data_IF_372889149291
#
_entry.id   IF_372889149291
#
_cell.length_a   1.000
_cell.length_b   1.000
_cell.length_c   1.000
_cell.angle_alpha   90.00
_cell.angle_beta   90.00
_cell.angle_gamma   90.00
#
_symmetry.space_group_name_H-M   'P 1'
#
loop_
_entity.id
_entity.type
_entity.pdbx_description
1 polymer ?
#
# COMPACT_ATOMS: atom_id res chain seq x y z
N UNK A 1 4.50 0.99 12.47
CA UNK A 1 4.08 0.64 11.06
C UNK A 1 2.91 -0.19 10.99
N UNK A 2 1.70 0.77 10.60
CA UNK A 2 0.63 -0.16 10.19
C UNK A 2 0.52 -0.97 8.83
N UNK A 3 0.45 0.16 7.88
CA UNK A 3 0.36 -0.35 6.26
C UNK A 3 1.32 0.61 5.58
N UNK A 4 0.99 0.15 4.60
CA UNK A 4 1.49 1.02 3.49
C UNK A 4 0.48 1.96 2.56
N UNK A 5 0.96 2.67 1.55
CA UNK A 5 -0.38 3.50 0.85
C UNK A 5 0.62 4.01 -0.16
N UNK A 6 -0.36 4.60 -1.26
CA UNK A 6 0.33 5.14 -2.20
C UNK A 6 -0.22 6.43 -2.31
N UNK A 7 0.07 7.67 -2.57
CA UNK A 7 -0.02 9.11 -3.05
C UNK A 7 -0.54 8.84 -4.21
N UNK A 8 -1.93 9.54 -4.81
CA UNK A 8 -2.65 9.31 -5.64
C UNK A 8 -3.14 10.58 -6.13
N UNK A 9 -3.35 11.91 -5.25
CA UNK A 9 -3.44 13.15 -5.58
C UNK A 9 -2.68 14.17 -4.12
N UNK A 10 -2.89 15.12 -4.09
CA UNK A 10 -2.15 16.06 -3.43
C UNK A 10 -3.09 15.89 -2.24
N UNK A 11 -4.04 15.33 -1.71
CA UNK A 11 -4.55 15.03 -0.67
C UNK A 11 -5.31 13.96 -0.56
N UNK A 12 -5.20 12.71 -1.21
CA UNK A 12 -5.47 11.44 -1.14
C UNK A 12 -4.76 10.52 -1.32
N UNK A 13 -4.35 9.26 -0.25
CA UNK A 13 -3.93 7.82 -0.19
C UNK A 13 -4.41 6.51 -0.99
N UNK A 14 -4.49 5.96 -1.73
CA UNK A 14 -4.82 4.54 -1.60
C UNK A 14 -4.19 3.52 -0.36
N UNK A 15 -4.68 2.70 0.06
CA UNK A 15 -4.39 1.74 0.86
C UNK A 15 -5.50 0.42 0.90
N UNK A 16 -5.20 -0.38 1.58
CA UNK A 16 -6.19 -1.46 1.76
C UNK A 16 -7.01 -0.93 2.70
N UNK A 17 -8.50 -2.07 2.78
CA UNK A 17 -9.54 -2.02 3.46
C UNK A 17 -9.16 -2.64 5.03
N UNK A 18 -7.99 -3.64 5.07
CA UNK A 18 -7.70 -4.01 6.35
C UNK A 18 -7.01 -3.55 6.79
N UNK A 19 -6.45 -2.51 6.48
CA UNK A 19 -5.15 -1.45 7.52
C UNK A 19 -6.53 -0.40 8.07
N UNK A 20 -7.72 -0.85 8.52
CA UNK A 20 -9.01 0.03 8.76
C UNK A 20 -9.49 -0.64 9.43
N UNK A 21 -9.56 -1.43 10.19
CA UNK A 21 -10.54 -2.37 10.57
C UNK A 21 -11.80 -1.77 11.56
N UNK A 22 -11.75 -0.18 11.74
CA UNK A 22 -12.39 0.46 12.48
C UNK A 22 -12.26 2.04 11.48
N UNK A 23 -13.17 2.43 10.42
CA UNK A 23 -12.91 3.51 9.61
C UNK A 23 -13.36 4.86 10.12
N UNK A 24 -14.60 4.60 10.96
CA UNK A 24 -14.79 5.77 11.65
C UNK A 24 -14.45 6.41 12.68
N UNK A 25 -13.19 5.56 13.30
CA UNK A 25 -12.07 6.40 13.76
C UNK A 25 -10.70 6.76 13.42
N UNK A 26 -10.25 8.12 12.94
CA UNK A 26 -9.47 8.30 12.25
C UNK A 26 -8.19 8.40 13.38
N UNK A 27 -8.64 8.63 14.23
CA UNK A 27 -7.68 9.57 15.30
C UNK A 27 -6.46 8.31 15.29
N UNK A 28 -6.28 7.03 15.84
CA UNK A 28 -5.30 6.15 15.52
C UNK A 28 -4.35 6.42 14.03
N UNK A 29 -4.64 6.91 13.18
CA UNK A 29 -3.52 7.46 11.70
C UNK A 29 -3.06 8.30 11.25
N UNK A 30 -1.55 8.08 11.41
CA UNK A 30 -0.76 9.15 10.96
C UNK A 30 -0.43 9.03 9.75
N UNK A 31 -0.36 9.77 8.56
CA UNK A 31 0.13 9.47 7.41
C UNK A 31 1.65 10.25 7.23
N UNK A 32 2.62 9.25 6.91
CA UNK A 32 3.81 9.74 6.75
C UNK A 32 4.26 9.43 5.40
N UNK A 33 5.01 10.92 4.77
CA UNK A 33 5.00 11.07 3.04
C UNK A 33 6.68 11.51 3.48
N UNK A 34 6.92 11.46 2.15
CA UNK A 34 8.64 11.69 1.95
C UNK A 34 9.45 10.52 2.89
N UNK A 35 9.06 9.59 3.48
CA UNK A 35 10.39 9.08 4.24
C UNK A 35 10.29 7.93 3.81
N UNK A 36 12.11 7.62 3.87
CA UNK A 36 13.04 6.61 3.91
C UNK A 36 13.02 5.75 4.81
N UNK A 37 13.57 6.07 5.81
CA UNK A 37 13.53 5.37 7.30
C UNK A 37 12.44 4.94 8.32
N UNK A 38 12.23 4.36 8.63
CA UNK A 38 10.96 3.80 9.94
C UNK A 38 11.69 4.72 11.24
N UNK A 39 12.63 4.49 11.38
CA UNK A 39 12.98 4.50 13.41
C UNK A 39 14.48 6.20 13.12
N UNK A 40 14.43 6.57 12.25
CA UNK A 40 15.76 7.57 11.90
C UNK A 40 15.10 9.11 11.37
N UNK A 41 16.31 9.86 10.90
CA UNK A 41 16.06 10.66 10.36
C UNK A 41 15.77 10.86 9.13
N UNK A 42 14.90 11.90 8.78
CA UNK A 42 13.93 11.53 7.58
C UNK A 42 13.77 13.77 6.89
N UNK A 43 14.90 13.83 6.27
CA UNK A 43 14.51 15.65 5.98
C UNK A 43 13.39 16.15 5.21
N UNK A 44 13.07 14.74 4.39
CA UNK A 44 11.57 15.64 3.48
C UNK A 44 10.84 15.08 3.88
N UNK A 45 10.42 14.23 5.40
CA UNK A 45 9.35 14.44 5.33
C UNK A 45 7.98 15.01 5.81
N UNK A 46 6.93 14.45 5.85
CA UNK A 46 5.85 15.54 5.83
C UNK A 46 4.94 14.91 6.21
N UNK A 47 3.86 14.91 7.42
CA UNK A 47 3.27 14.14 8.27
C UNK A 47 1.65 15.22 8.02
N UNK A 48 0.55 14.06 7.99
CA UNK A 48 -0.70 14.51 8.04
C UNK A 48 -1.55 13.50 8.78
N UNK A 49 -2.78 14.27 9.54
CA UNK A 49 -3.66 13.62 10.31
C UNK A 49 -4.68 12.66 9.23
N UNK A 50 -5.48 12.05 9.37
CA UNK A 50 -6.46 11.41 8.02
C UNK A 50 -7.93 12.09 8.58
N UNK A 51 -7.99 12.38 8.08
CA UNK A 51 -9.96 13.74 7.48
C UNK A 51 -10.69 12.39 7.36
N UNK A 52 -10.39 11.60 7.11
CA UNK A 52 -11.72 10.25 6.50
C UNK A 52 -11.17 9.48 5.79
N UNK A 53 -11.45 8.07 6.01
CA UNK A 53 -11.22 6.62 5.36
C UNK A 53 -12.60 6.23 4.75
N UNK A 54 -12.53 6.10 3.18
CA UNK A 54 -13.51 5.56 2.67
C UNK A 54 -13.12 4.11 1.82
N UNK A 55 -13.97 2.92 2.69
CA UNK A 55 -13.60 2.15 1.91
C UNK A 55 -15.10 1.64 1.49
N UNK A 56 -15.09 0.00 0.81
CA UNK A 56 -15.73 0.00 -0.11
C UNK A 56 -16.94 -0.68 0.85
N UNK A 57 -18.20 -0.70 0.59
CA UNK A 57 -19.57 -1.10 2.07
C UNK A 57 -19.51 -2.39 1.53
N UNK A 58 -18.99 -3.09 0.66
CA UNK A 58 -19.58 -4.53 0.81
C UNK A 58 -17.99 -5.30 0.73
N UNK A 59 -16.91 -4.97 1.57
CA UNK A 59 -15.70 -5.45 1.78
C UNK A 59 -16.29 -6.06 3.15
N UNK A 60 -15.60 -7.01 3.29
CA UNK A 60 -15.21 -8.04 4.17
C UNK A 60 -14.28 -8.42 4.99
N UNK A 61 -13.46 -8.74 3.97
CA UNK A 61 -12.02 -9.77 4.19
C UNK A 61 -11.23 -9.52 3.14
N UNK A 62 -9.98 -9.31 3.56
CA UNK A 62 -9.04 -9.32 1.75
C UNK A 62 -8.90 -10.48 0.97
N UNK A 63 -9.75 -11.72 1.68
CA UNK A 63 -10.00 -13.13 0.47
C UNK A 63 -11.16 -12.67 0.10
N UNK A 64 -12.21 -12.10 0.45
CA UNK A 64 -13.15 -11.98 -0.58
C UNK A 64 -12.90 -10.88 -1.68
N UNK A 65 -12.38 -10.15 -1.76
CA UNK A 65 -11.50 -8.87 -2.71
C UNK A 65 -12.30 -7.45 -1.67
N UNK A 66 -12.39 -6.36 -2.89
CA UNK A 66 -12.78 -5.47 -2.48
C UNK A 66 -12.04 -4.47 -1.06
N UNK A 67 -10.60 -5.54 -0.86
CA UNK A 67 -9.44 -4.86 -0.11
C UNK A 67 -9.03 -3.14 -0.62
N UNK A 68 -9.62 -2.32 -0.68
CA UNK A 68 -8.93 -0.82 -1.12
C UNK A 68 -9.34 0.11 0.35
N UNK A 69 -9.01 1.12 0.28
CA UNK A 69 -9.22 2.27 0.87
C UNK A 69 -8.85 3.75 0.18
N UNK A 70 -9.68 4.69 0.44
CA UNK A 70 -9.27 5.63 -0.06
C UNK A 70 -8.98 6.89 1.23
N UNK A 71 -8.11 6.76 1.59
CA UNK A 71 -7.63 7.94 3.00
C UNK A 71 -7.84 9.41 2.29
N UNK A 72 -8.35 10.17 3.10
CA UNK A 72 -8.09 11.76 3.17
C UNK A 72 -7.13 12.63 3.85
N UNK A 73 -6.13 12.74 3.31
CA UNK A 73 -5.40 13.51 4.67
C UNK A 73 -6.13 14.84 5.07
N UNK A 74 -6.05 15.54 6.34
CA UNK A 74 -6.35 16.60 6.69
C UNK A 74 -5.97 17.85 6.05
N UNK A 75 -4.66 18.21 5.76
CA UNK A 75 -4.66 19.25 4.22
C UNK A 75 -3.61 18.89 3.47
N UNK A 76 -4.06 19.42 2.20
CA UNK A 76 -3.18 19.13 1.09
C UNK A 76 -1.56 18.84 1.07
N UNK A 77 -0.64 18.03 0.64
CA UNK A 77 0.56 18.28 0.46
C UNK A 77 1.48 18.98 -0.71
N UNK A 78 2.55 19.44 -0.52
CA UNK A 78 2.95 20.14 -1.39
C UNK A 78 4.01 19.37 -2.21
N UNK A 79 4.06 19.38 -3.43
CA UNK A 79 4.79 18.67 -4.65
C UNK A 79 6.22 18.97 -3.86
N UNK A 80 7.15 18.05 -4.33
CA UNK A 80 8.64 17.95 -4.13
C UNK A 80 8.99 16.66 -4.63
N UNK A 81 10.30 16.50 -4.80
CA UNK A 81 11.29 15.73 -5.53
C UNK A 81 11.32 14.46 -4.71
N UNK A 82 10.77 14.32 -3.64
CA UNK A 82 10.32 13.20 -2.83
C UNK A 82 9.01 12.52 -2.23
N UNK A 83 8.13 14.25 -2.58
CA UNK A 83 6.63 13.88 -2.49
C UNK A 83 5.89 13.81 -4.11
N UNK A 84 5.38 12.84 -4.62
CA UNK A 84 4.77 12.49 -5.79
C UNK A 84 3.83 11.86 -6.03
N UNK A 85 2.69 12.13 -6.33
CA UNK A 85 1.62 10.85 -7.04
C UNK A 85 2.32 9.81 -7.91
N UNK A 86 1.54 8.39 -7.39
CA UNK A 86 1.32 7.78 -8.54
C UNK A 86 0.25 7.97 -10.18
N UNK A 87 0.68 7.38 -10.76
CA UNK A 87 -0.38 7.15 -11.59
C UNK A 87 -1.03 6.09 -11.07
N UNK A 88 -2.29 5.83 -11.78
CA UNK A 88 -3.65 4.96 -11.56
C UNK A 88 -3.53 4.31 -12.68
N UNK A 89 -3.70 3.26 -13.29
CA UNK A 89 -4.19 2.76 -14.51
C UNK A 89 -5.58 2.61 -14.51
N UNK A 90 -6.20 2.91 -16.64
CA UNK A 90 -7.39 3.28 -16.42
C UNK A 90 -7.89 1.38 -16.11
N UNK A 91 -9.66 1.57 -15.88
CA UNK A 91 -9.98 0.31 -15.69
C UNK A 91 -10.06 -1.05 -16.19
N UNK A 92 -9.40 -0.54 -18.00
CA UNK A 92 -9.79 -1.66 -18.61
C UNK A 92 -8.07 -2.13 -18.66
N UNK A 93 -7.00 -1.45 -18.24
CA UNK A 93 -5.84 -1.72 -18.18
C UNK A 93 -5.25 -3.21 -18.21
N UNK A 94 -5.05 -4.17 -18.80
CA UNK A 94 -4.02 -5.25 -18.80
C UNK A 94 -2.86 -5.18 -18.97
N UNK A 95 -1.97 -5.65 -17.74
CA UNK A 95 -0.68 -5.83 -18.08
C UNK A 95 -0.31 -7.07 -18.13
N UNK A 96 0.73 -7.19 -19.25
CA UNK A 96 1.58 -8.55 -19.80
C UNK A 96 2.23 -9.20 -18.53
N UNK A 97 2.08 -10.62 -18.90
CA UNK A 97 2.82 -11.43 -17.60
C UNK A 97 3.95 -11.21 -18.21
N UNK A 98 4.85 -11.59 -17.19
CA UNK A 98 6.44 -11.15 -17.24
C UNK A 98 7.13 -10.05 -17.12
N UNK A 99 5.97 -8.87 -16.76
CA UNK A 99 6.19 -7.83 -16.70
C UNK A 99 6.51 -7.54 -15.19
N UNK A 100 8.33 -7.32 -15.30
CA UNK A 100 8.49 -6.80 -13.75
C UNK A 100 8.34 -5.15 -13.34
N UNK A 101 7.50 -5.55 -12.24
CA UNK A 101 6.90 -4.68 -11.26
C UNK A 101 7.98 -4.77 -10.13
N UNK A 102 7.64 -3.80 -8.93
CA UNK A 102 8.99 -3.29 -8.24
C UNK A 102 7.48 -3.24 -6.99
N UNK A 103 7.69 -3.66 -5.56
CA UNK A 103 6.94 -3.61 -4.86
C UNK A 103 7.71 -3.09 -3.57
N UNK A 104 7.67 -1.97 -2.66
CA UNK A 104 8.23 -1.17 -2.25
C UNK A 104 7.22 -1.30 -0.56
N UNK A 105 8.05 -1.56 0.95
CA UNK A 105 7.82 -1.50 2.06
C UNK A 105 8.49 -1.44 3.19
N UNK A 106 7.78 -1.60 4.35
CA UNK A 106 8.70 -1.70 5.64
C UNK A 106 7.87 -3.02 6.47
N UNK A 107 7.61 -4.08 5.37
CA UNK A 107 7.01 -5.09 5.82
C UNK A 107 8.13 -6.42 6.28
N UNK A 108 7.90 -7.98 6.85
CA UNK A 108 8.70 -8.09 6.98
C UNK A 108 9.64 -8.99 5.75
N UNK A 109 11.39 -9.02 6.00
CA UNK A 109 12.07 -9.16 5.35
C UNK A 109 12.14 -10.58 4.38
N UNK A 110 11.74 -11.61 5.67
CA UNK A 110 11.37 -13.23 5.64
C UNK A 110 10.28 -13.46 5.79
N UNK A 111 10.01 -14.74 5.82
CA UNK A 111 8.31 -15.42 6.68
C UNK A 111 9.23 -14.90 8.01
N UNK A 112 8.24 -14.14 9.06
CA UNK A 112 8.38 -14.09 10.41
C UNK A 112 9.63 -13.10 10.72
N UNK A 113 10.10 -12.42 9.57
CA UNK A 113 11.47 -11.73 10.25
C UNK A 113 11.29 -10.25 9.73
N UNK A 114 10.91 -9.39 11.07
CA UNK A 114 10.88 -8.05 10.68
C UNK A 114 11.66 -7.60 10.71
N UNK A 115 11.96 -6.03 9.80
CA UNK A 115 12.78 -5.08 9.01
C UNK A 115 13.44 -4.98 10.70
N UNK A 116 15.57 -4.84 10.30
CA UNK A 116 15.87 -4.47 11.07
C UNK A 116 16.30 -3.25 11.48
N UNK A 117 17.54 -2.64 12.19
CA UNK A 117 17.52 -1.66 12.54
C UNK A 117 16.74 -0.43 12.59
N UNK A 118 17.29 0.55 11.57
CA UNK A 118 16.37 2.08 11.48
C UNK A 118 15.07 2.04 10.63
N UNK A 119 15.41 0.34 9.93
CA UNK A 119 14.44 0.18 8.82
C UNK A 119 13.86 1.15 7.71
N UNK A 120 15.29 1.23 7.00
CA UNK A 120 15.19 1.66 5.10
C UNK A 120 14.45 1.08 4.39
N UNK A 121 13.52 1.96 3.80
CA UNK A 121 12.79 1.18 2.81
C UNK A 121 13.34 0.28 1.87
N UNK A 122 12.10 -0.90 2.05
CA UNK A 122 12.73 -1.88 1.05
C UNK A 122 12.28 -2.40 -0.09
N UNK A 123 12.68 -2.48 -1.07
CA UNK A 123 11.88 -3.01 -2.39
C UNK A 123 12.69 -4.35 -2.83
N UNK A 124 11.71 -4.70 -3.74
CA UNK A 124 11.70 -6.11 -4.38
C UNK A 124 11.02 -6.43 -5.98
N UNK A 125 11.80 -6.45 -7.13
CA UNK A 125 11.58 -7.06 -8.13
C UNK A 125 10.36 -8.27 -8.40
N UNK A 126 9.01 -8.02 -8.78
CA UNK A 126 8.49 -9.06 -9.13
C UNK A 126 7.75 -9.52 -10.52
N UNK A 127 7.90 -10.17 -11.24
CA UNK A 127 7.06 -10.47 -12.61
C UNK A 127 5.45 -10.33 -12.18
N UNK A 128 4.68 -9.98 -12.96
CA UNK A 128 3.25 -10.25 -13.19
C UNK A 128 3.16 -12.10 -14.04
N UNK A 129 2.62 -12.37 -12.38
CA UNK A 129 1.58 -13.58 -13.73
C UNK A 129 0.20 -13.35 -14.00
N UNK A 130 0.26 -14.10 -14.90
CA UNK A 130 -0.87 -13.88 -15.49
C UNK A 130 -2.63 -14.53 -14.34
N UNK A 131 -3.81 -14.64 -14.82
CA UNK A 131 -4.73 -14.46 -14.21
C UNK A 131 -5.17 -16.09 -14.27
N UNK A 132 -5.05 -16.64 -15.17
CA UNK A 132 -5.39 -17.67 -15.14
C UNK A 132 -4.05 -19.02 -14.69
N UNK A 133 -2.93 -19.11 -14.79
CA UNK A 133 -1.65 -19.47 -13.94
C UNK A 133 -1.94 -19.22 -12.78
N UNK A 134 -2.58 -17.76 -12.10
CA UNK A 134 -2.08 -17.85 -10.59
C UNK A 134 -3.32 -18.57 -9.99
N UNK A 135 -4.68 -18.60 -10.82
CA UNK A 135 -6.14 -19.45 -10.30
C UNK A 135 -5.63 -20.62 -10.22
N UNK A 136 -4.64 -21.58 -10.97
CA UNK A 136 -4.03 -22.94 -11.00
C UNK A 136 -3.55 -23.09 -9.74
N UNK A 137 -2.79 -22.28 -9.55
CA UNK A 137 -1.37 -22.52 -8.46
C UNK A 137 -2.26 -22.48 -7.34
N UNK A 138 -3.57 -21.88 -7.06
CA UNK A 138 -4.26 -22.15 -5.82
C UNK A 138 -5.77 -22.70 -6.11
N UNK A 139 -5.70 -23.53 -7.03
CA UNK A 139 -6.97 -24.86 -7.23
C UNK A 139 -5.90 -26.58 -6.92
N UNK A 140 -4.37 -25.83 -7.26
CA UNK A 140 -3.95 -27.28 -6.42
C UNK A 140 -3.71 -27.50 -5.24
N UNK A 141 -4.58 -28.50 -4.83
CA UNK A 141 -4.50 -29.19 -3.80
C UNK A 141 -3.26 -29.49 -3.24
N UNK A 142 -2.26 -28.98 -2.14
CA UNK A 142 -1.28 -29.62 -1.83
C UNK A 142 -0.87 -31.56 -2.21
N UNK A 143 -2.24 -32.43 -2.15
CA UNK A 143 -1.83 -33.60 -2.29
C UNK A 143 -2.17 -34.44 -3.48
N UNK A 144 -2.30 -33.50 -4.79
CA UNK A 144 -1.92 -33.80 -6.26
C UNK A 144 -0.43 -33.95 -6.69
#
# INVERSE_FOLDING_TARGET
HVCGGSLITNNWVLSAAHCFPNPSDTSPYTIYLGRYQLNGINSNMVTRSVRQISIPSDYVDPQTGNDVALVQLSAPVTWSDYILPVCLPASSTLFPADLVCYVTGWGNVRQDVPLSGVGTLQEVQVPIIDQTSCQNMYLMDPAD
#
